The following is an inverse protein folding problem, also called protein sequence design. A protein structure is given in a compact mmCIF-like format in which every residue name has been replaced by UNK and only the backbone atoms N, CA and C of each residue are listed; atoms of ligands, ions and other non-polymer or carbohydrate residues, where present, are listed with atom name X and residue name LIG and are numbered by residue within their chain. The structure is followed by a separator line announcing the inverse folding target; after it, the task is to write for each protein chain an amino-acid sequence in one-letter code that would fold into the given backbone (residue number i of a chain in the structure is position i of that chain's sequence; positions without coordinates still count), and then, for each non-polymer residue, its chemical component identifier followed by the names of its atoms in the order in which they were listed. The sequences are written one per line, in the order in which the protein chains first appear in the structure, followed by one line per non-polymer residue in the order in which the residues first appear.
data_IF_448831657964
#
_entry.id   IF_448831657964
#
_cell.length_a   1.000
_cell.length_b   1.000
_cell.length_c   1.000
_cell.angle_alpha   90.00
_cell.angle_beta   90.00
_cell.angle_gamma   90.00
#
_symmetry.space_group_name_H-M   'P 1'
#
loop_
_entity.id
_entity.type
_entity.pdbx_description
1 polymer ?
#
# COMPACT_ATOMS: atom_id res chain seq x y z
N UNK A 1 -12.56 -15.84 -7.51
CA UNK A 1 -11.57 -16.94 -6.50
C UNK A 1 -12.31 -17.42 -5.44
N UNK A 2 -11.92 -19.20 -5.19
CA UNK A 2 -12.39 -19.13 -3.77
C UNK A 2 -11.04 -19.05 -3.07
N UNK A 3 -11.47 -18.66 -1.46
CA UNK A 3 -10.91 -18.25 -0.71
C UNK A 3 -10.05 -19.84 -0.06
N UNK A 4 -9.00 -19.59 -0.73
CA UNK A 4 -8.42 -21.25 -0.53
C UNK A 4 -6.58 -21.50 -0.69
N UNK A 5 -6.18 -21.72 -0.32
CA UNK A 5 -4.70 -21.74 0.02
C UNK A 5 -4.34 -22.66 -1.47
N UNK A 6 -3.06 -22.65 -1.64
CA UNK A 6 -2.30 -23.23 -3.35
C UNK A 6 -2.33 -24.49 -2.76
N UNK A 7 -1.67 -24.63 -1.43
CA UNK A 7 -1.45 -25.78 -1.20
C UNK A 7 -2.77 -26.81 -1.13
N UNK A 8 -3.84 -26.74 -0.83
CA UNK A 8 -5.12 -27.31 -0.69
C UNK A 8 -5.56 -27.19 -1.60
N UNK A 9 -5.49 -26.06 -2.79
CA UNK A 9 -5.83 -26.35 -3.76
C UNK A 9 -5.68 -26.50 -5.00
N UNK A 10 -4.02 -27.17 -5.11
CA UNK A 10 -3.43 -27.60 -6.23
C UNK A 10 -2.81 -28.94 -5.35
N UNK A 11 -1.69 -28.29 -4.63
CA UNK A 11 -0.16 -29.55 -4.08
C UNK A 11 -1.33 -30.58 -3.72
N UNK A 12 -2.08 -30.75 -2.51
CA UNK A 12 -2.81 -31.83 -2.31
C UNK A 12 -3.15 -32.62 -3.01
N UNK A 13 -3.43 -32.04 -4.38
CA UNK A 13 -4.38 -32.70 -5.44
C UNK A 13 -3.84 -33.13 -6.09
N UNK A 14 -2.25 -32.79 -6.93
CA UNK A 14 -1.10 -33.25 -7.74
C UNK A 14 -0.77 -34.69 -7.60
N UNK A 15 -1.00 -35.72 -8.23
CA UNK A 15 -0.16 -36.89 -7.75
C UNK A 15 0.91 -36.75 -8.32
N UNK A 16 1.30 -36.27 -9.12
CA UNK A 16 2.97 -36.24 -9.53
C UNK A 16 4.22 -34.99 -8.86
N UNK A 17 3.56 -34.65 -7.57
CA UNK A 17 4.50 -34.05 -7.02
C UNK A 17 6.19 -34.35 -7.12
N UNK A 18 6.93 -33.50 -7.49
CA UNK A 18 8.84 -33.78 -7.10
C UNK A 18 8.93 -32.75 -5.83
N UNK A 19 9.37 -33.78 -4.99
CA UNK A 19 9.99 -32.91 -3.73
C UNK A 19 11.80 -32.85 -3.49
N UNK A 20 11.72 -31.73 -3.42
CA UNK A 20 13.40 -31.59 -3.78
C UNK A 20 14.46 -31.66 -2.05
N UNK A 21 14.94 -32.51 -1.76
CA UNK A 21 15.13 -32.01 -0.33
C UNK A 21 16.65 -30.81 -0.21
N UNK A 22 15.73 -29.66 0.64
CA UNK A 22 16.76 -28.47 1.69
C UNK A 22 17.47 -29.27 2.75
N UNK A 23 18.33 -28.84 2.56
CA UNK A 23 19.38 -29.32 3.60
C UNK A 23 20.07 -27.85 4.93
N UNK A 24 19.31 -26.70 4.07
CA UNK A 24 19.68 -25.58 4.93
C UNK A 24 18.83 -25.14 5.80
N UNK A 25 19.21 -23.97 6.76
CA UNK A 25 18.27 -23.68 7.71
C UNK A 25 16.71 -22.88 6.82
N UNK A 26 15.39 -23.52 7.46
CA UNK A 26 14.50 -22.71 7.23
C UNK A 26 13.38 -22.45 7.92
N UNK A 27 12.99 -21.12 8.19
CA UNK A 27 11.93 -20.69 9.10
C UNK A 27 10.72 -20.26 8.34
N UNK A 28 9.27 -20.12 8.97
CA UNK A 28 8.53 -19.54 8.74
C UNK A 28 8.50 -18.75 9.95
N UNK A 29 8.06 -17.43 9.10
CA UNK A 29 8.30 -16.00 9.61
C UNK A 29 6.60 -15.56 9.95
N UNK A 30 5.86 -16.16 9.71
CA UNK A 30 4.17 -15.84 9.22
C UNK A 30 3.48 -14.85 10.49
N UNK A 31 4.55 -15.12 11.67
CA UNK A 31 4.16 -14.20 13.03
C UNK A 31 4.86 -13.24 13.37
N UNK A 32 4.39 -11.93 14.07
CA UNK A 32 4.98 -10.88 14.63
C UNK A 32 6.32 -11.57 15.43
N UNK A 33 5.77 -12.80 16.08
CA UNK A 33 6.49 -13.09 17.02
C UNK A 33 7.69 -14.03 16.49
N UNK A 34 7.23 -14.49 15.22
CA UNK A 34 8.32 -15.33 14.60
C UNK A 34 9.06 -14.82 13.51
N UNK A 35 8.87 -13.15 13.25
CA UNK A 35 9.19 -12.33 12.67
C UNK A 35 10.76 -11.50 13.21
N UNK A 36 10.36 -11.45 14.77
CA UNK A 36 11.43 -10.58 15.65
C UNK A 36 12.09 -11.40 16.36
N UNK A 37 11.77 -12.70 15.87
CA UNK A 37 13.58 -13.84 16.48
C UNK A 37 14.36 -13.63 15.61
N UNK A 38 13.89 -13.31 14.08
CA UNK A 38 14.83 -13.32 13.04
C UNK A 38 15.30 -11.92 12.57
N UNK A 39 15.31 -10.82 13.49
CA UNK A 39 15.47 -9.22 13.33
C UNK A 39 17.04 -9.29 13.87
N UNK A 40 17.92 -8.42 12.86
CA UNK A 40 19.24 -8.36 13.34
C UNK A 40 19.39 -7.15 14.36
N UNK A 41 18.26 -6.54 14.40
CA UNK A 41 18.31 -5.51 15.78
C UNK A 41 16.83 -5.08 16.89
N UNK A 42 16.57 -5.22 17.39
CA UNK A 42 15.72 -4.65 18.34
C UNK A 42 14.61 -3.81 17.72
N UNK A 43 14.91 -2.58 17.00
CA UNK A 43 14.19 -1.33 16.35
C UNK A 43 14.75 -1.07 15.16
N UNK A 44 14.01 -1.05 14.21
CA UNK A 44 13.78 -0.28 12.78
C UNK A 44 13.30 0.44 12.46
N UNK A 45 13.77 1.64 11.60
CA UNK A 45 13.13 3.01 11.36
C UNK A 45 13.32 4.02 12.32
N UNK A 46 12.16 4.93 12.43
CA UNK A 46 12.22 5.72 14.09
C UNK A 46 11.98 5.60 15.55
N UNK A 47 12.95 5.04 15.74
CA UNK A 47 12.40 3.87 16.86
C UNK A 47 13.73 4.45 18.30
N UNK A 48 13.28 4.50 19.30
CA UNK A 48 13.95 4.72 20.58
C UNK A 48 13.35 3.67 21.71
N UNK A 49 13.86 3.02 22.34
CA UNK A 49 13.99 1.70 23.40
C UNK A 49 14.81 2.32 24.72
N UNK A 50 14.31 2.71 26.05
CA UNK A 50 15.28 2.97 27.26
C UNK A 50 15.32 1.32 27.64
N UNK A 51 16.72 1.59 28.35
CA UNK A 51 17.15 0.18 28.90
C UNK A 51 16.37 -0.90 29.68
N UNK A 52 15.16 -0.09 29.96
CA UNK A 52 13.98 -0.95 30.98
C UNK A 52 13.37 -1.84 29.98
N UNK A 53 12.87 -1.62 29.03
CA UNK A 53 12.65 -2.88 27.58
C UNK A 53 13.40 -3.66 27.99
N UNK A 54 12.54 -4.90 27.54
CA UNK A 54 13.31 -5.98 27.83
C UNK A 54 12.10 -7.23 26.33
N UNK A 55 13.15 -7.41 25.65
CA UNK A 55 12.71 -8.80 24.88
C UNK A 55 11.26 -8.39 24.28
N UNK A 56 11.89 -6.87 23.68
CA UNK A 56 10.83 -5.90 22.71
C UNK A 56 11.48 -5.89 21.62
N UNK A 57 11.01 -5.86 20.26
CA UNK A 57 11.15 -5.67 19.45
C UNK A 57 9.56 -4.14 18.47
N UNK A 58 10.80 -3.41 17.80
CA UNK A 58 9.77 -2.15 16.56
C UNK A 58 10.17 -2.34 15.79
N UNK A 59 9.35 -2.48 14.90
CA UNK A 59 9.16 -1.77 13.01
C UNK A 59 8.12 -0.81 13.16
N UNK A 60 8.97 0.46 13.05
CA UNK A 60 8.70 1.69 12.38
C UNK A 60 8.33 1.92 11.03
N UNK A 61 7.29 1.83 10.03
CA UNK A 61 7.50 2.00 8.94
C UNK A 61 7.42 3.58 8.33
N UNK A 62 6.87 4.36 9.53
CA UNK A 62 5.96 5.56 9.69
C UNK A 62 7.45 6.89 9.72
N UNK A 63 6.92 7.88 9.23
CA UNK A 63 8.08 9.08 9.50
C UNK A 63 8.15 9.72 11.10
N UNK A 64 7.12 9.55 11.88
CA UNK A 64 6.85 9.89 13.35
C UNK A 64 7.98 8.32 14.04
N UNK A 65 8.49 9.28 14.86
CA UNK A 65 9.13 8.75 16.18
C UNK A 65 8.39 7.85 16.83
N UNK A 66 8.74 6.98 17.20
CA UNK A 66 8.39 5.85 18.49
C UNK A 66 8.99 5.73 19.64
N UNK A 67 8.65 5.81 20.42
CA UNK A 67 9.38 6.09 22.20
C UNK A 67 8.98 5.08 22.97
N UNK A 68 9.45 3.88 23.30
CA UNK A 68 9.17 3.11 24.19
C UNK A 68 9.93 2.67 25.36
N UNK A 69 9.18 2.41 26.29
CA UNK A 69 9.99 2.98 27.54
C UNK A 69 9.56 1.59 28.80
N UNK A 70 9.51 0.62 29.55
CA UNK A 70 9.40 -0.44 30.49
C UNK A 70 8.55 -1.08 29.88
N UNK A 71 8.52 -1.47 28.68
CA UNK A 71 7.84 -2.25 27.90
C UNK A 71 8.69 -4.55 27.79
N UNK A 72 7.92 -5.33 28.26
CA UNK A 72 8.49 -6.38 28.31
C UNK A 72 7.96 -7.26 26.98
N UNK A 73 8.30 -8.29 26.73
CA UNK A 73 7.65 -8.92 25.78
C UNK A 73 6.94 -8.50 24.95
N UNK A 74 7.00 -7.62 23.80
CA UNK A 74 6.10 -6.80 23.23
C UNK A 74 6.89 -6.70 22.13
N UNK A 75 5.69 -7.07 20.59
CA UNK A 75 6.09 -6.39 19.42
C UNK A 75 5.11 -4.89 18.71
N UNK A 76 6.00 -4.20 18.69
CA UNK A 76 5.61 -3.03 18.11
C UNK A 76 5.81 -2.84 16.74
N UNK A 77 4.39 -2.73 15.64
CA UNK A 77 4.74 -2.76 14.48
C UNK A 77 3.35 -1.57 14.05
N UNK A 78 4.16 -0.48 13.05
CA UNK A 78 3.46 0.62 13.06
C UNK A 78 3.95 1.04 11.03
N UNK A 79 2.78 0.87 10.77
CA UNK A 79 2.43 1.41 9.06
C UNK A 79 1.89 2.05 8.91
N UNK A 80 1.15 2.47 7.61
CA UNK A 80 0.22 3.23 6.90
C UNK A 80 -0.85 2.88 7.18
N UNK A 81 -1.28 1.34 7.30
CA UNK A 81 -2.36 0.81 7.47
C UNK A 81 -2.74 0.95 9.24
N UNK A 82 -1.87 0.78 9.84
CA UNK A 82 -1.90 0.36 11.53
C UNK A 82 -0.94 0.40 12.18
N UNK A 83 -1.31 0.54 13.73
CA UNK A 83 0.06 0.18 14.58
C UNK A 83 -1.11 -0.96 15.56
N UNK A 84 0.50 -1.78 14.89
CA UNK A 84 -0.16 -2.92 16.29
C UNK A 84 1.14 -2.84 16.86
N UNK A 85 0.01 -2.54 18.66
CA UNK A 85 1.02 -3.31 20.17
C UNK A 85 0.33 -4.34 20.78
N UNK A 86 1.62 -5.38 20.60
CA UNK A 86 1.00 -6.62 21.12
C UNK A 86 1.88 -7.35 22.28
N UNK A 87 1.38 -8.22 23.22
CA UNK A 87 2.71 -9.15 23.38
C UNK A 87 3.09 -10.07 22.42
N UNK A 88 4.20 -10.77 22.59
CA UNK A 88 4.58 -11.49 21.25
C UNK A 88 3.97 -12.42 21.10
N UNK A 89 3.47 -13.14 22.12
CA UNK A 89 2.71 -14.62 21.78
C UNK A 89 1.51 -14.51 21.71
N UNK A 90 0.73 -13.10 22.35
CA UNK A 90 -0.35 -12.81 21.82
C UNK A 90 -0.46 -12.45 19.94
N UNK A 91 0.45 -12.07 19.72
CA UNK A 91 0.18 -11.16 18.00
C UNK A 91 0.12 -12.89 17.37
N UNK A 92 0.07 -13.47 17.37
CA UNK A 92 -0.14 -14.62 16.81
C UNK A 92 -1.56 -15.17 15.92
N UNK A 93 -2.75 -14.19 17.23
CA UNK A 93 -3.94 -14.26 16.92
C UNK A 93 -4.68 -12.66 16.81
N UNK A 94 -3.77 -12.52 15.99
CA UNK A 94 -4.35 -10.78 15.54
C UNK A 94 -5.35 -10.75 14.40
N UNK A 95 -5.13 -12.05 13.59
CA UNK A 95 -5.87 -12.37 12.05
C UNK A 95 -7.63 -11.81 12.41
N UNK A 96 -8.50 -12.22 13.24
CA UNK A 96 -9.60 -12.19 13.70
C UNK A 96 -10.12 -10.70 14.24
N UNK A 97 -8.80 -9.79 14.34
CA UNK A 97 -9.16 -8.72 14.88
C UNK A 97 -8.98 -7.28 13.39
N UNK A 98 -8.05 -8.05 12.96
CA UNK A 98 -7.24 -7.06 11.65
C UNK A 98 -8.49 -7.57 10.75
N UNK A 99 -9.34 -8.49 10.27
CA UNK A 99 -10.34 -8.66 9.50
C UNK A 99 -11.55 -8.02 9.64
N UNK A 100 -11.40 -7.34 11.29
CA UNK A 100 -12.68 -6.37 11.45
C UNK A 100 -12.49 -4.93 10.86
N UNK A 101 -11.09 -4.95 10.56
CA UNK A 101 -10.77 -3.80 9.86
C UNK A 101 -11.79 -3.12 8.46
N UNK A 102 -12.16 -2.56 8.41
CA UNK A 102 -12.83 -2.73 7.21
C UNK A 102 -11.83 -1.11 6.50
N UNK A 103 -10.58 -1.26 6.30
CA UNK A 103 -9.88 -0.36 6.03
C UNK A 103 -9.57 -1.01 4.27
N UNK A 104 -9.69 0.14 3.61
CA UNK A 104 -8.82 -0.18 2.11
C UNK A 104 -7.26 -0.22 2.21
N UNK A 105 -6.88 -0.15 1.68
CA UNK A 105 -5.18 -0.49 1.72
C UNK A 105 -4.59 0.75 2.22
N UNK A 106 -4.32 1.22 2.70
CA UNK A 106 -3.50 2.85 2.20
C UNK A 106 -2.16 2.97 1.98
N UNK A 107 -1.59 1.54 1.41
CA UNK A 107 -0.61 1.76 0.33
C UNK A 107 -0.65 0.83 -0.51
N UNK A 108 -0.57 0.49 -1.99
CA UNK A 108 0.01 -0.07 -2.79
C UNK A 108 0.73 0.13 -3.73
N UNK A 109 1.11 -1.17 -4.00
CA UNK A 109 2.29 -1.21 -4.80
C UNK A 109 1.48 -1.60 -6.65
N UNK A 110 1.24 -1.24 -7.53
CA UNK A 110 0.94 -1.48 -8.73
C UNK A 110 2.38 -2.00 -10.28
N UNK A 111 1.66 -2.35 -10.97
CA UNK A 111 2.66 -2.50 -12.40
C UNK A 111 3.47 -1.05 -12.45
N UNK A 112 2.88 0.00 -12.99
CA UNK A 112 2.92 1.42 -13.17
C UNK A 112 3.41 2.20 -12.01
N UNK A 113 3.59 2.00 -10.86
CA UNK A 113 4.10 2.50 -9.16
C UNK A 113 3.48 2.15 -7.65
N UNK A 114 3.62 3.34 -7.15
CA UNK A 114 2.83 2.97 -6.04
C UNK A 114 1.41 4.45 -5.40
N UNK A 115 0.69 4.17 -5.17
CA UNK A 115 0.05 4.94 -4.04
C UNK A 115 0.04 4.91 -3.01
N UNK A 116 -0.08 6.04 -1.77
CA UNK A 116 -0.47 6.15 -0.32
C UNK A 116 -1.23 7.38 -0.43
N UNK A 117 -2.49 6.77 0.95
CA UNK A 117 -3.16 7.43 1.28
C UNK A 117 -2.70 8.31 2.29
N UNK A 118 -2.79 9.94 2.27
CA UNK A 118 -2.48 10.59 2.97
C UNK A 118 -3.74 11.07 4.43
N UNK A 119 -4.54 11.29 3.88
CA UNK A 119 -5.55 11.39 4.01
C UNK A 119 -7.48 11.02 4.03
N UNK A 120 -8.04 10.98 4.97
CA UNK A 120 -9.44 9.89 4.43
C UNK A 120 -10.49 10.35 5.25
N UNK A 121 -11.59 10.87 4.65
CA UNK A 121 -12.62 11.75 5.55
C UNK A 121 -14.04 11.19 5.14
N UNK A 122 -15.08 11.41 5.59
CA UNK A 122 -16.31 10.81 5.04
C UNK A 122 -16.63 11.00 3.10
N UNK A 123 -16.27 12.14 3.04
CA UNK A 123 -16.40 12.96 1.46
C UNK A 123 -15.51 13.29 0.69
N UNK A 124 -13.99 12.71 1.50
CA UNK A 124 -12.79 12.91 0.75
C UNK A 124 -11.31 12.29 1.13
N UNK A 125 -10.63 11.90 -0.07
CA UNK A 125 -9.42 11.27 0.21
C UNK A 125 -8.06 12.17 -0.35
N UNK A 126 -7.15 11.95 0.33
CA UNK A 126 -5.95 12.63 -0.72
C UNK A 126 -4.75 11.64 -0.57
N UNK A 127 -4.53 11.00 -1.55
CA UNK A 127 -3.72 10.05 -2.12
C UNK A 127 -2.32 10.77 -2.80
N UNK A 128 -0.70 9.70 -2.87
CA UNK A 128 0.56 10.61 -3.47
C UNK A 128 0.45 9.45 -3.98
N UNK A 129 0.81 9.83 -5.19
CA UNK A 129 0.56 8.87 -6.05
C UNK A 129 2.29 8.90 -7.33
N UNK A 130 3.14 7.89 -7.29
CA UNK A 130 4.14 7.60 -8.07
C UNK A 130 3.81 6.69 -9.00
N UNK A 131 4.00 7.48 -10.19
CA UNK A 131 4.34 6.17 -11.24
C UNK A 131 5.62 6.83 -11.57
N UNK A 132 6.10 5.29 -12.27
CA UNK A 132 7.41 5.22 -12.98
C UNK A 132 7.69 5.55 -14.54
N UNK A 133 8.59 6.01 -14.51
CA UNK A 133 9.04 6.49 -16.45
C UNK A 133 8.42 5.46 -16.82
N UNK A 134 7.83 5.98 -17.97
CA UNK A 134 7.37 5.29 -19.21
C UNK A 134 5.66 4.39 -18.67
N UNK A 135 5.00 4.76 -17.57
CA UNK A 135 4.11 3.84 -17.36
C UNK A 135 3.12 4.84 -17.09
N UNK A 136 1.86 4.40 -17.10
CA UNK A 136 0.76 4.81 -17.12
C UNK A 136 -0.47 4.58 -16.00
N UNK A 137 -1.24 5.11 -15.56
CA UNK A 137 -2.50 4.88 -14.79
C UNK A 137 -3.60 4.23 -15.81
N UNK A 138 -4.04 3.35 -15.62
CA UNK A 138 -5.63 2.77 -16.64
C UNK A 138 -6.56 3.98 -16.77
N UNK A 139 -6.86 3.91 -18.25
CA UNK A 139 -7.70 5.32 -18.39
C UNK A 139 -8.93 4.60 -18.09
N UNK A 140 -9.77 5.84 -17.12
CA UNK A 140 -10.94 5.28 -16.40
C UNK A 140 -11.51 6.76 -16.10
N UNK A 141 -12.76 6.40 -15.34
CA UNK A 141 -13.63 7.71 -15.34
C UNK A 141 -14.45 7.12 -13.87
N UNK A 142 -14.93 8.15 -12.86
CA UNK A 142 -15.49 8.01 -11.67
C UNK A 142 -16.90 8.81 -11.80
N UNK A 143 -17.97 8.14 -11.06
CA UNK A 143 -19.14 8.78 -11.31
C UNK A 143 -19.44 9.78 -9.94
N UNK A 144 -19.27 9.18 -9.03
CA UNK A 144 -19.49 10.00 -7.99
C UNK A 144 -17.94 10.61 -6.76
N UNK A 145 -16.90 11.17 -7.90
CA UNK A 145 -16.23 11.96 -6.66
C UNK A 145 -15.43 13.09 -8.48
N UNK A 146 -14.97 13.88 -8.11
CA UNK A 146 -13.92 14.73 -8.59
C UNK A 146 -12.29 14.40 -8.19
N UNK A 147 -11.77 14.95 -9.37
CA UNK A 147 -10.28 14.74 -8.66
C UNK A 147 -9.48 15.94 -9.06
N UNK A 148 -8.59 16.54 -7.89
CA UNK A 148 -7.54 17.75 -8.53
C UNK A 148 -6.36 16.82 -7.88
N UNK A 149 -5.53 16.67 -8.96
CA UNK A 149 -4.16 16.16 -9.38
C UNK A 149 -3.05 17.84 -8.97
N UNK A 150 -2.31 17.70 -8.22
CA UNK A 150 -0.82 18.68 -7.95
C UNK A 150 0.50 17.64 -8.68
N UNK A 151 1.20 18.43 -9.38
CA UNK A 151 2.58 17.49 -9.93
C UNK A 151 3.30 18.01 -9.15
N UNK A 152 3.74 17.19 -7.96
CA UNK A 152 4.82 17.52 -7.18
C UNK A 152 6.25 17.55 -8.09
N UNK A 153 6.95 16.41 -8.81
CA UNK A 153 7.89 16.36 -9.49
C UNK A 153 8.12 15.74 -10.59
N UNK A 154 8.44 15.66 -11.28
CA UNK A 154 8.83 14.68 -12.63
C UNK A 154 7.94 15.73 -13.57
N UNK A 155 7.85 14.58 -15.02
CA UNK A 155 6.79 15.36 -15.96
C UNK A 155 6.17 14.19 -16.82
N UNK A 156 5.22 14.34 -17.58
CA UNK A 156 4.20 13.35 -18.20
C UNK A 156 3.14 14.05 -18.77
N UNK A 157 1.85 13.50 -19.36
CA UNK A 157 1.30 14.07 -20.01
C UNK A 157 -0.50 13.89 -19.23
N UNK A 158 -1.28 13.96 -19.10
CA UNK A 158 -2.41 13.76 -18.86
C UNK A 158 -3.70 13.28 -19.90
N UNK A 159 -4.51 12.43 -20.45
CA UNK A 159 -5.91 12.39 -21.31
C UNK A 159 -6.57 12.65 -20.66
N UNK A 160 -7.53 13.57 -20.47
CA UNK A 160 -9.15 13.54 -20.34
C UNK A 160 -9.72 13.91 -21.48
N UNK A 161 -11.04 13.01 -21.05
CA UNK A 161 -11.81 12.48 -22.39
C UNK A 161 -11.51 13.15 -23.78
N UNK A 162 -9.96 12.31 -24.22
CA UNK A 162 -9.57 12.05 -25.54
C UNK A 162 -8.24 13.52 -25.89
N UNK A 163 -8.53 14.28 -24.54
CA UNK A 163 -7.53 15.59 -25.27
C UNK A 163 -6.47 15.57 -24.35
N UNK A 164 -5.54 15.75 -24.51
CA UNK A 164 -3.69 15.87 -24.20
C UNK A 164 -3.46 17.03 -23.80
N UNK A 165 -2.91 17.01 -22.01
CA UNK A 165 -2.48 17.78 -21.49
C UNK A 165 -0.99 17.83 -20.85
N UNK A 166 -0.48 18.52 -21.02
CA UNK A 166 1.19 18.42 -20.94
C UNK A 166 1.12 18.59 -19.18
N UNK A 167 2.04 17.64 -18.22
CA UNK A 167 2.44 18.31 -16.93
C UNK A 167 3.74 18.10 -16.77
N UNK A 168 3.93 19.36 -15.79
CA UNK A 168 5.10 19.31 -15.17
C UNK A 168 4.97 20.06 -13.83
N UNK A 169 6.07 19.84 -12.88
CA UNK A 169 5.92 20.43 -11.43
C UNK A 169 5.48 22.11 -11.68
N UNK A 170 4.23 21.41 -10.65
CA UNK A 170 3.53 22.87 -10.14
C UNK A 170 2.22 23.05 -10.87
N UNK A 171 2.07 22.14 -11.59
CA UNK A 171 0.83 22.12 -12.45
C UNK A 171 -0.19 21.65 -12.00
N UNK A 172 -1.46 21.98 -11.78
CA UNK A 172 -2.83 21.63 -11.31
C UNK A 172 -3.97 20.76 -12.61
N UNK A 173 -4.31 19.79 -12.37
CA UNK A 173 -5.14 19.18 -13.55
C UNK A 173 -6.55 18.97 -12.67
N UNK A 174 -7.52 19.18 -12.92
CA UNK A 174 -9.16 19.01 -12.36
C UNK A 174 -9.79 18.21 -13.01
N UNK A 175 -10.25 17.11 -12.65
CA UNK A 175 -10.96 16.25 -13.73
C UNK A 175 -12.69 15.90 -12.43
N UNK A 176 -13.12 16.35 -13.74
CA UNK A 176 -14.97 16.27 -13.04
C UNK A 176 -15.49 14.99 -12.99
N UNK A 177 -16.03 14.83 -12.19
CA UNK A 177 -16.83 13.49 -12.28
C UNK A 177 -17.45 13.24 -13.52
N UNK A 178 -17.65 11.54 -14.26
CA UNK A 178 -17.83 10.96 -15.45
C UNK A 178 -16.55 11.37 -16.81
N UNK A 179 -15.33 12.31 -16.21
CA UNK A 179 -14.60 12.47 -17.43
C UNK A 179 -13.95 11.04 -17.38
N UNK A 180 -13.27 10.69 -18.40
CA UNK A 180 -12.53 9.86 -18.57
C UNK A 180 -10.85 10.73 -18.69
N UNK A 181 -10.12 9.72 -17.96
CA UNK A 181 -8.48 10.29 -17.56
C UNK A 181 -7.88 9.38 -17.28
N UNK A 182 -6.35 9.41 -17.85
CA UNK A 182 -5.82 8.97 -17.40
C UNK A 182 -3.97 9.89 -17.33
N UNK A 183 -2.94 9.32 -16.49
CA UNK A 183 -1.86 9.90 -16.30
C UNK A 183 -0.74 9.21 -17.24
N UNK A 184 0.29 9.67 -17.95
CA UNK A 184 1.07 8.98 -18.14
C UNK A 184 2.36 9.53 -17.95
N UNK A 185 3.53 8.79 -17.50
CA UNK A 185 4.77 9.46 -17.12
C UNK A 185 6.01 9.28 -18.08
N UNK A 186 6.51 10.67 -18.20
CA UNK A 186 7.68 10.53 -19.43
C UNK A 186 9.16 10.74 -18.44
N UNK A 187 9.06 11.06 -16.91
CA UNK A 187 10.02 10.55 -16.31
C UNK A 187 9.38 9.89 -14.77
N UNK A 188 10.09 9.54 -13.40
CA UNK A 188 9.37 9.22 -12.42
C UNK A 188 8.75 10.63 -12.10
N UNK A 189 7.26 10.34 -11.74
CA UNK A 189 6.43 11.04 -12.12
C UNK A 189 5.33 11.63 -10.92
N UNK A 190 5.51 11.83 -9.61
CA UNK A 190 5.06 12.01 -8.51
C UNK A 190 3.59 13.33 -8.44
N UNK A 191 2.71 12.91 -7.83
CA UNK A 191 1.67 13.44 -7.71
C UNK A 191 0.42 13.46 -6.58
N UNK A 192 0.26 14.72 -6.07
CA UNK A 192 -0.69 14.47 -4.61
C UNK A 192 -1.97 14.92 -5.25
N UNK A 193 -3.06 13.77 -5.24
CA UNK A 193 -4.49 13.57 -5.94
C UNK A 193 -5.39 13.54 -4.28
N UNK A 194 -6.48 15.07 -4.76
CA UNK A 194 -7.43 14.94 -4.02
C UNK A 194 -8.58 14.67 -4.43
N UNK A 195 -9.62 13.69 -3.65
CA UNK A 195 -10.46 13.09 -4.27
C UNK A 195 -11.63 13.74 -3.84
N UNK A 196 -12.36 13.96 -4.34
CA UNK A 196 -14.19 14.69 -3.72
C UNK A 196 -15.56 14.48 -4.14
N UNK A 197 -16.14 13.89 -3.32
CA UNK A 197 -17.26 13.04 -3.34
C UNK A 197 -17.14 11.55 -2.56
N UNK A 198 -17.81 10.59 -2.64
CA UNK A 198 -18.13 9.36 -2.47
C UNK A 198 -17.42 8.74 -2.76
N UNK A 199 -16.35 8.09 -1.80
CA UNK A 199 -15.28 7.55 -2.34
C UNK A 199 -15.63 6.10 -1.97
N UNK A 200 -15.15 5.28 -3.37
CA UNK A 200 -15.74 3.98 -3.58
C UNK A 200 -14.61 3.07 -4.21
N UNK A 201 -14.56 2.17 -4.17
CA UNK A 201 -13.00 0.71 -4.40
C UNK A 201 -14.27 0.74 -6.45
N UNK A 202 -15.72 0.46 -6.06
CA UNK A 202 -16.47 0.12 -6.83
C UNK A 202 -16.54 1.42 -8.17
N UNK A 203 -16.00 2.57 -7.36
CA UNK A 203 -16.27 3.95 -8.07
C UNK A 203 -15.46 3.78 -9.13
N UNK A 204 -15.06 2.65 -9.87
CA UNK A 204 -13.97 3.01 -11.31
C UNK A 204 -14.41 2.28 -12.43
N UNK A 205 -14.76 3.16 -13.25
CA UNK A 205 -15.14 2.10 -14.55
C UNK A 205 -13.88 2.62 -15.18
N UNK A 206 -12.85 0.97 -16.01
CA UNK A 206 -12.22 0.96 -17.04
C UNK A 206 -12.19 1.17 -18.37
N UNK A 207 -11.77 2.20 -19.46
CA UNK A 207 -11.43 1.78 -20.76
C UNK A 207 -10.19 1.98 -21.31
N UNK A 208 -10.47 1.04 -22.49
CA UNK A 208 -9.24 1.12 -23.31
C UNK A 208 -8.88 1.99 -24.46
N UNK A 209 -7.87 1.76 -24.11
CA UNK A 209 -6.40 3.23 -24.09
C UNK A 209 -6.02 3.72 -25.58
N UNK A 210 -6.82 2.30 -26.77
CA UNK A 210 -5.82 1.98 -27.77
C UNK A 210 -5.40 3.33 -28.73
N UNK A 211 -6.01 4.47 -28.38
CA UNK A 211 -5.66 5.74 -29.27
C UNK A 211 -4.73 6.40 -28.85
N UNK A 212 -4.13 6.34 -27.56
CA UNK A 212 -2.99 7.23 -27.12
C UNK A 212 -1.79 7.41 -26.68
N UNK A 213 -1.56 6.21 -26.74
CA UNK A 213 0.11 4.99 -26.73
C UNK A 213 0.80 5.30 -28.09
#
# INVERSE_FOLDING_TARGET
MPKISFDYAVVEKEPSIQVVRYEGEWKDVGTWNMMSEVMADAAKGKAIMDNTCINTNIVNELNLPIICMGLKNMVIAASVDGILISDKEASGRMKPYVEKLDNEAMFAEKSWGTYRVIDVKDDSMTIKVILNNGQHMSYHSHENRNEVCIVVSGKGKAVVDGMEQILRTGDVLTIAKGCKHTVIAESKLELVEVQMGKISVDDKEKFTLDTYL
#
